data_IF_487300061991
#
_entry.id   IF_487300061991
#
_cell.length_a   1.000
_cell.length_b   1.000
_cell.length_c   1.000
_cell.angle_alpha   90.00
_cell.angle_beta   90.00
_cell.angle_gamma   90.00
#
_symmetry.space_group_name_H-M   'P 1'
#
loop_
_entity.id
_entity.type
_entity.pdbx_description
1 polymer ?
#
# COMPACT_ATOMS: atom_id res chain seq x y z
N UNK A 1 48.67 -30.12 11.71
CA UNK A 1 48.88 -28.52 11.71
C UNK A 1 47.73 -28.05 11.08
N UNK A 2 46.73 -27.45 11.46
CA UNK A 2 47.20 -26.31 12.80
C UNK A 2 46.25 -26.82 13.99
N UNK A 3 46.51 -26.45 14.79
CA UNK A 3 46.05 -26.59 16.54
C UNK A 3 45.32 -25.31 16.57
N UNK A 4 44.26 -25.56 17.34
CA UNK A 4 43.31 -24.58 18.51
C UNK A 4 42.34 -25.60 18.58
N UNK A 5 42.08 -25.68 19.80
CA UNK A 5 42.15 -25.71 21.40
C UNK A 5 40.94 -24.30 21.14
N UNK A 6 39.67 -24.12 22.11
CA UNK A 6 39.49 -25.14 22.95
C UNK A 6 37.68 -25.08 23.75
N UNK A 7 37.20 -26.23 23.74
CA UNK A 7 36.28 -25.94 24.78
C UNK A 7 34.64 -25.11 24.59
N UNK A 8 34.18 -26.60 24.42
CA UNK A 8 32.48 -26.30 24.97
C UNK A 8 31.91 -25.80 25.69
N UNK A 9 31.19 -24.65 26.40
CA UNK A 9 30.25 -24.69 27.59
C UNK A 9 29.14 -25.52 27.13
N UNK A 10 28.73 -26.70 28.61
CA UNK A 10 28.10 -26.92 28.64
C UNK A 10 26.86 -26.05 29.03
N UNK A 11 25.74 -25.85 29.04
CA UNK A 11 24.64 -24.85 29.31
C UNK A 11 23.17 -24.98 28.94
N UNK A 12 22.31 -25.14 29.67
CA UNK A 12 21.62 -25.55 29.11
C UNK A 12 20.93 -24.04 29.17
N UNK A 13 20.13 -23.95 28.03
CA UNK A 13 18.92 -22.48 27.72
C UNK A 13 18.69 -22.79 26.35
N UNK A 14 17.63 -23.69 26.92
CA UNK A 14 16.38 -23.96 25.44
C UNK A 14 15.84 -22.36 25.61
N UNK A 15 16.52 -21.35 24.41
CA UNK A 15 15.91 -20.60 24.23
C UNK A 15 15.48 -20.32 22.90
N UNK A 16 14.32 -20.96 22.84
CA UNK A 16 13.02 -21.11 21.79
C UNK A 16 13.46 -19.66 20.71
N UNK A 17 13.83 -20.24 19.91
CA UNK A 17 14.12 -18.85 18.75
C UNK A 17 11.98 -18.85 18.34
N UNK A 18 11.80 -18.03 18.57
CA UNK A 18 10.02 -17.89 18.08
C UNK A 18 10.36 -17.00 16.93
N UNK A 19 10.63 -17.72 15.97
CA UNK A 19 9.61 -16.97 14.40
C UNK A 19 8.80 -16.52 14.64
N UNK A 20 8.33 -15.33 14.90
CA UNK A 20 7.24 -14.81 14.65
C UNK A 20 6.55 -15.02 13.12
N UNK A 21 6.13 -16.16 13.07
CA UNK A 21 5.19 -16.55 11.81
C UNK A 21 4.07 -15.98 11.29
N UNK A 22 3.78 -14.50 12.18
CA UNK A 22 2.56 -14.17 12.31
C UNK A 22 2.44 -13.11 11.05
N UNK A 23 3.45 -12.84 10.24
CA UNK A 23 3.05 -12.11 9.00
C UNK A 23 2.80 -12.60 7.69
N UNK A 24 2.27 -13.70 7.61
CA UNK A 24 1.62 -14.41 6.59
C UNK A 24 0.06 -14.39 6.21
N UNK A 25 -0.68 -14.27 7.21
CA UNK A 25 -1.57 -13.71 7.02
C UNK A 25 -2.58 -12.81 7.15
N UNK A 26 -1.49 -11.83 7.46
CA UNK A 26 -1.89 -9.84 7.23
C UNK A 26 -2.13 -9.61 5.54
N UNK A 27 -1.86 -10.36 4.92
CA UNK A 27 -2.60 -9.86 3.42
C UNK A 27 -3.75 -10.28 2.97
N UNK A 28 -4.56 -11.44 3.40
CA UNK A 28 -5.87 -11.80 3.32
C UNK A 28 -7.14 -10.82 3.73
N UNK A 29 -6.97 -10.59 4.80
CA UNK A 29 -7.92 -9.26 4.77
C UNK A 29 -8.25 -8.18 4.02
N UNK A 30 -8.68 -8.00 3.36
CA UNK A 30 -9.17 -6.79 2.01
C UNK A 30 -9.07 -5.56 2.98
N UNK A 31 -8.50 -4.92 1.96
CA UNK A 31 -8.88 -2.76 2.86
C UNK A 31 -10.33 -3.39 3.27
N UNK A 32 -10.17 -2.10 4.52
CA UNK A 32 -11.92 -1.41 4.59
C UNK A 32 -12.79 -0.89 3.56
N UNK A 33 -14.36 -1.00 3.69
CA UNK A 33 -14.75 -0.80 2.34
C UNK A 33 -14.37 0.89 2.21
N UNK A 34 -13.83 1.53 3.10
CA UNK A 34 -14.20 2.63 2.86
C UNK A 34 -13.31 3.23 2.15
N UNK A 35 -11.84 2.56 2.45
CA UNK A 35 -10.78 2.76 1.42
C UNK A 35 -10.89 2.03 0.47
N UNK A 36 -11.56 0.70 0.15
CA UNK A 36 -11.66 0.34 -1.46
C UNK A 36 -12.96 1.13 -1.94
N UNK A 37 -14.01 2.13 -1.38
CA UNK A 37 -14.98 2.91 -1.98
C UNK A 37 -13.92 4.38 -2.34
N UNK A 38 -13.03 4.93 -1.73
CA UNK A 38 -12.26 5.85 -2.23
C UNK A 38 -11.27 5.50 -3.32
N UNK A 39 -10.72 4.52 -3.25
CA UNK A 39 -10.16 4.23 -4.07
C UNK A 39 -10.62 4.10 -5.39
N UNK A 40 -11.52 3.42 -5.84
CA UNK A 40 -12.66 3.04 -6.93
C UNK A 40 -13.18 4.60 -7.04
N UNK A 41 -13.80 5.47 -6.54
CA UNK A 41 -13.61 6.88 -7.01
C UNK A 41 -12.73 7.28 -7.45
N UNK A 42 -11.66 7.16 -7.26
CA UNK A 42 -10.22 8.28 -7.42
C UNK A 42 -10.07 7.61 -8.76
N UNK A 43 -10.42 6.57 -9.43
CA UNK A 43 -9.97 5.72 -10.29
C UNK A 43 -11.37 6.21 -11.49
N UNK A 44 -12.79 6.42 -10.86
CA UNK A 44 -13.28 6.84 -11.87
C UNK A 44 -13.53 8.03 -12.52
N UNK A 45 -12.27 8.77 -13.11
CA UNK A 45 -12.21 9.71 -13.83
C UNK A 45 -11.30 8.86 -14.98
N UNK A 46 -10.29 8.03 -14.84
CA UNK A 46 -9.97 7.62 -16.02
C UNK A 46 -10.44 5.95 -16.75
N UNK A 47 -11.39 6.03 -16.36
CA UNK A 47 -12.32 4.99 -16.70
C UNK A 47 -13.18 5.55 -18.38
N UNK A 48 -12.98 7.01 -18.37
CA UNK A 48 -13.46 7.39 -19.53
C UNK A 48 -12.65 7.74 -20.80
N UNK A 49 -13.11 7.35 -22.36
CA UNK A 49 -12.75 7.47 -23.65
C UNK A 49 -11.45 8.90 -23.82
N UNK A 50 -12.18 9.58 -23.16
CA UNK A 50 -11.01 11.19 -23.02
C UNK A 50 -11.25 11.59 -22.01
N UNK A 51 -9.84 12.10 -21.06
CA UNK A 51 -9.81 12.28 -20.27
C UNK A 51 -10.27 14.02 -19.61
N UNK A 52 -10.88 13.98 -18.83
CA UNK A 52 -11.17 15.56 -18.51
C UNK A 52 -10.40 16.36 -17.23
N UNK A 53 -10.80 17.18 -16.67
CA UNK A 53 -10.50 18.11 -15.73
C UNK A 53 -10.36 17.50 -14.40
N UNK A 54 -10.91 16.06 -14.26
CA UNK A 54 -11.13 15.72 -12.91
C UNK A 54 -10.14 14.88 -12.18
N UNK A 55 -9.47 14.17 -13.50
CA UNK A 55 -7.88 13.53 -12.83
C UNK A 55 -6.86 14.09 -12.27
N UNK A 56 -6.93 15.14 -12.20
CA UNK A 56 -5.95 15.90 -11.52
C UNK A 56 -5.85 16.22 -10.19
N UNK A 57 -7.53 16.48 -9.81
CA UNK A 57 -7.85 16.26 -8.75
C UNK A 57 -7.09 14.78 -7.77
N UNK A 58 -7.47 13.36 -8.47
CA UNK A 58 -7.91 12.59 -8.73
C UNK A 58 -6.08 11.78 -8.40
N UNK A 59 -5.15 12.41 -9.38
CA UNK A 59 -3.82 12.27 -9.05
C UNK A 59 -3.37 13.36 -7.68
N UNK A 60 -3.78 14.12 -7.31
CA UNK A 60 -2.89 14.77 -6.32
C UNK A 60 -3.80 14.23 -4.94
N UNK A 61 -4.83 13.54 -5.09
CA UNK A 61 -5.37 12.91 -3.89
C UNK A 61 -4.45 11.86 -3.44
N UNK A 62 -4.13 10.71 -4.62
CA UNK A 62 -3.62 9.70 -4.49
C UNK A 62 -1.62 10.23 -3.73
N UNK A 63 -1.02 11.39 -4.22
CA UNK A 63 -0.01 12.31 -3.77
C UNK A 63 -0.14 12.35 -1.97
N UNK A 64 -1.52 12.90 -1.75
CA UNK A 64 -1.57 13.31 -0.44
C UNK A 64 -1.71 11.97 0.37
N UNK A 65 -2.41 11.37 0.07
CA UNK A 65 -2.73 10.11 0.93
C UNK A 65 -1.55 8.93 0.91
N UNK A 66 -1.33 8.16 -0.42
CA UNK A 66 -0.41 7.54 -0.29
C UNK A 66 1.25 8.01 -0.23
N UNK A 67 1.57 9.46 -0.60
CA UNK A 67 2.84 9.47 -0.77
C UNK A 67 2.85 9.97 0.64
N UNK A 68 1.97 10.95 1.14
CA UNK A 68 2.18 12.39 1.67
C UNK A 68 1.65 12.09 3.23
N UNK A 69 0.93 10.78 3.68
CA UNK A 69 0.33 10.18 4.45
C UNK A 69 -0.66 11.34 4.99
N UNK A 70 -1.45 12.07 4.10
CA UNK A 70 -2.33 12.96 4.30
C UNK A 70 -3.76 12.76 4.71
N UNK A 71 -4.11 12.44 5.82
CA UNK A 71 -5.30 12.02 5.57
C UNK A 71 -6.19 13.62 6.17
N UNK A 72 -6.22 14.94 6.30
CA UNK A 72 -6.85 15.82 6.29
C UNK A 72 -8.19 15.90 5.74
N UNK A 73 -8.98 16.58 5.71
CA UNK A 73 -10.23 16.64 4.77
C UNK A 73 -11.05 15.66 4.27
N UNK A 74 -10.55 14.19 4.83
CA UNK A 74 -11.63 13.19 4.07
C UNK A 74 -12.55 13.10 5.47
N UNK A 75 -13.39 12.22 5.10
CA UNK A 75 -14.47 12.01 5.96
C UNK A 75 -14.11 10.92 6.95
N UNK A 76 -14.76 11.23 8.15
CA UNK A 76 -14.24 10.22 9.50
C UNK A 76 -14.42 9.23 9.75
N UNK A 77 -15.18 8.25 8.41
CA UNK A 77 -15.05 6.62 8.25
C UNK A 77 -13.51 6.77 7.62
N UNK A 78 -13.15 7.03 6.72
CA UNK A 78 -11.96 6.82 5.78
C UNK A 78 -10.89 7.48 6.36
N UNK A 79 -10.99 8.27 7.10
CA UNK A 79 -9.54 8.93 8.30
C UNK A 79 -9.46 7.64 9.45
N UNK A 80 -10.03 7.43 9.40
CA UNK A 80 -10.02 6.70 10.63
C UNK A 80 -9.65 4.87 10.18
N UNK A 81 -10.36 4.48 8.94
CA UNK A 81 -10.18 3.20 8.10
C UNK A 81 -8.68 3.45 7.61
N UNK A 82 -7.88 4.42 7.51
CA UNK A 82 -6.37 4.98 7.11
C UNK A 82 -5.49 4.62 7.95
N UNK A 83 -6.00 5.38 9.17
CA UNK A 83 -4.91 5.04 10.54
C UNK A 83 -4.93 3.86 10.91
N UNK A 84 -5.99 3.02 10.56
CA UNK A 84 -5.75 1.45 11.48
C UNK A 84 -5.01 0.73 10.80
N UNK A 85 -5.02 0.96 9.41
CA UNK A 85 -4.18 0.23 8.31
C UNK A 85 -2.53 0.15 8.24
N UNK A 86 -1.61 -0.69 8.35
CA UNK A 86 -0.26 -0.76 7.93
C UNK A 86 0.09 0.32 6.63
N UNK A 87 0.79 1.10 5.99
CA UNK A 87 1.24 2.00 5.70
C UNK A 87 1.52 0.96 4.12
N UNK A 88 2.26 0.24 4.44
CA UNK A 88 2.90 -0.85 3.54
C UNK A 88 1.54 -1.76 2.81
N UNK A 89 0.40 -2.16 3.57
CA UNK A 89 -0.59 -2.79 3.10
C UNK A 89 -1.46 -1.65 2.08
N UNK A 90 -1.88 -0.34 2.83
CA UNK A 90 -2.24 0.89 2.08
C UNK A 90 -1.42 0.81 0.48
N UNK A 91 -0.26 0.71 0.44
CA UNK A 91 0.21 1.04 -0.93
C UNK A 91 -0.37 -0.16 -1.74
N UNK A 92 0.10 -1.32 -1.30
CA UNK A 92 0.25 -2.99 -1.94
C UNK A 92 -1.80 -2.71 -2.12
N UNK A 93 -2.47 -2.58 -1.57
CA UNK A 93 -3.95 -2.38 -1.72
C UNK A 93 -4.12 -1.08 -3.30
N UNK A 94 -3.51 0.01 -2.93
CA UNK A 94 -3.79 0.95 -4.06
C UNK A 94 -2.71 1.03 -4.90
N UNK A 95 -1.96 -0.09 -5.02
CA UNK A 95 -0.91 -0.11 -6.45
C UNK A 95 -1.58 0.03 -7.79
N UNK A 96 -2.65 -1.46 -7.44
CA UNK A 96 -3.35 -1.62 -9.17
C UNK A 96 -4.06 -0.41 -9.71
N UNK A 97 -5.01 0.42 -8.74
CA UNK A 97 -5.32 1.93 -9.06
C UNK A 97 -4.61 2.94 -9.62
N UNK A 98 -3.22 3.08 -8.99
CA UNK A 98 -2.45 3.98 -9.60
C UNK A 98 -1.69 3.63 -10.99
N UNK A 99 -1.42 2.31 -11.21
CA UNK A 99 -1.11 1.64 -12.25
C UNK A 99 -1.90 1.77 -13.60
N UNK A 100 -3.91 1.78 -13.02
CA UNK A 100 -4.49 2.33 -13.77
C UNK A 100 -4.83 3.78 -14.71
N UNK A 101 -4.56 4.76 -13.52
CA UNK A 101 -4.49 5.87 -13.70
C UNK A 101 -3.18 5.96 -14.73
N UNK A 102 -2.45 5.97 -14.51
CA UNK A 102 -1.01 5.88 -15.35
C UNK A 102 -1.21 5.15 -16.39
N UNK A 103 -1.39 4.56 -16.50
CA UNK A 103 -1.76 3.84 -18.19
C UNK A 103 -3.05 4.71 -18.69
N UNK A 104 -3.99 5.28 -18.39
CA UNK A 104 -5.11 5.80 -18.35
C UNK A 104 -4.41 7.00 -19.31
N UNK A 105 -3.55 8.06 -18.50
CA UNK A 105 -2.99 9.34 -18.77
C UNK A 105 -2.04 9.29 -19.82
N UNK A 106 -1.14 7.73 -20.39
CA UNK A 106 -0.32 7.83 -21.06
C UNK A 106 -0.96 7.42 -22.50
N UNK A 107 -1.89 6.56 -22.08
CA UNK A 107 -2.65 6.27 -23.62
C UNK A 107 -3.34 7.22 -24.05
N UNK A 108 -3.82 8.14 -23.30
CA UNK A 108 -4.94 9.98 -23.72
C UNK A 108 -3.52 10.65 -24.29
N UNK A 109 -2.20 10.37 -23.87
CA UNK A 109 -1.08 11.07 -24.67
C UNK A 109 -0.91 10.60 -25.82
N UNK A 110 -0.79 8.91 -26.48
CA UNK A 110 -0.55 8.89 -27.14
C UNK A 110 -1.48 8.82 -28.34
N UNK A 111 -2.25 8.99 -27.50
CA UNK A 111 -3.96 8.53 -28.79
C UNK A 111 -4.21 10.08 -29.32
N UNK A 112 -3.27 11.15 -28.67
CA UNK A 112 -3.71 12.25 -29.40
C UNK A 112 -2.76 12.49 -30.55
N UNK A 113 -1.42 12.25 -31.02
CA UNK A 113 -0.78 12.68 -31.87
C UNK A 113 -1.61 10.96 -33.66
#
# INVERSE_FOLDING_TARGET
>A
MCLYTHSWPTGNDEEHEKDNDDDENSVDLGLPVSVQTFLWRQIAPFIRPRLGKLHEASCMSFEKVLVQNIQFGLSPPLTKALGAIPRWRLLQGALPHVMHACAALLYCKFSSL
#
